data_IF_340878240042
#
_entry.id   IF_340878240042
#
_cell.length_a   1.000
_cell.length_b   1.000
_cell.length_c   1.000
_cell.angle_alpha   90.00
_cell.angle_beta   90.00
_cell.angle_gamma   90.00
#
_symmetry.space_group_name_H-M   'P 1'
#
loop_
_entity.id
_entity.type
_entity.pdbx_description
1 polymer ?
#
# COMPACT_ATOMS: atom_id res chain seq x y z
N UNK A 1 -17.44 5.84 0.49
CA UNK A 1 -18.12 4.23 0.32
C UNK A 1 -17.31 2.97 0.02
N UNK A 2 -17.27 2.11 -0.49
CA UNK A 2 -16.84 0.63 -0.66
C UNK A 2 -16.22 0.89 -1.77
N UNK A 3 -17.11 1.05 -2.96
CA UNK A 3 -16.90 1.46 -4.42
C UNK A 3 -15.57 2.32 -4.50
N UNK A 4 -15.54 3.37 -3.60
CA UNK A 4 -14.87 4.54 -3.81
C UNK A 4 -13.06 4.02 -3.57
N UNK A 5 -12.90 2.52 -2.68
CA UNK A 5 -11.84 2.45 -2.68
C UNK A 5 -11.39 1.56 -3.58
N UNK A 6 -12.05 0.72 -4.87
CA UNK A 6 -12.06 -0.03 -5.69
C UNK A 6 -11.75 0.34 -7.05
N UNK A 7 -10.41 -0.36 -7.73
CA UNK A 7 -10.96 -0.27 -9.80
C UNK A 7 -11.60 -1.30 -10.27
N UNK A 8 -12.57 -0.88 -10.71
CA UNK A 8 -13.09 -2.42 -11.66
C UNK A 8 -12.28 -2.49 -12.91
N UNK A 9 -11.71 -3.35 -13.20
CA UNK A 9 -10.74 -3.28 -14.61
C UNK A 9 -11.19 -4.43 -15.27
N UNK A 10 -12.07 -4.70 -16.36
CA UNK A 10 -12.75 -5.91 -16.88
C UNK A 10 -11.01 -6.68 -17.53
N UNK A 11 -10.86 -8.04 -17.18
CA UNK A 11 -9.99 -8.55 -18.13
C UNK A 11 -10.44 -9.72 -18.97
N UNK A 12 -9.81 -9.97 -19.75
CA UNK A 12 -9.81 -11.49 -20.85
C UNK A 12 -9.06 -12.14 -19.67
N UNK A 13 -9.27 -13.39 -19.81
CA UNK A 13 -9.03 -14.50 -19.73
C UNK A 13 -7.25 -14.61 -19.32
N UNK A 14 -6.81 -14.56 -20.66
CA UNK A 14 -5.11 -14.19 -20.85
C UNK A 14 -4.94 -12.99 -20.76
N UNK A 15 -5.24 -12.28 -20.60
CA UNK A 15 -4.50 -10.85 -19.44
C UNK A 15 -4.42 -11.22 -18.03
N UNK A 16 -5.17 -12.33 -17.20
CA UNK A 16 -4.97 -12.18 -16.03
C UNK A 16 -3.35 -13.24 -15.65
N UNK A 17 -3.24 -13.73 -16.43
CA UNK A 17 -1.32 -14.77 -16.34
C UNK A 17 -0.57 -13.33 -16.45
N UNK A 18 -1.17 -12.16 -17.21
CA UNK A 18 0.05 -10.91 -17.71
C UNK A 18 0.10 -10.26 -16.35
N UNK A 19 -0.48 -10.52 -15.11
CA UNK A 19 -0.90 -9.66 -14.27
C UNK A 19 0.16 -9.69 -13.57
N UNK A 20 0.86 -8.39 -12.55
CA UNK A 20 1.95 -8.98 -11.64
C UNK A 20 1.71 -9.78 -11.02
N UNK A 21 2.16 -10.86 -10.38
CA UNK A 21 1.63 -11.55 -9.37
C UNK A 21 1.93 -10.89 -7.90
N UNK A 22 2.36 -9.97 -7.71
CA UNK A 22 2.83 -8.93 -6.34
C UNK A 22 1.86 -8.54 -6.10
N UNK A 23 1.07 -8.12 -7.33
CA UNK A 23 -0.34 -6.93 -7.04
C UNK A 23 -1.13 -8.14 -6.85
N UNK A 24 -1.30 -9.38 -7.18
CA UNK A 24 -2.48 -10.43 -6.49
C UNK A 24 -2.63 -10.31 -4.86
N UNK A 25 -3.84 -10.18 -4.77
CA UNK A 25 -3.73 -10.33 -2.86
C UNK A 25 -3.86 -11.49 -2.85
N UNK A 26 -2.81 -12.37 -2.16
CA UNK A 26 -3.17 -13.35 -1.82
C UNK A 26 -2.39 -13.07 0.00
N UNK A 27 -2.76 -14.38 0.58
CA UNK A 27 -2.54 -14.39 2.21
C UNK A 27 -1.13 -13.79 2.72
N UNK A 28 -0.12 -14.03 1.83
CA UNK A 28 1.46 -13.52 2.04
C UNK A 28 1.64 -12.14 1.98
N UNK A 29 0.73 -11.22 1.21
CA UNK A 29 0.61 -10.51 0.77
C UNK A 29 0.05 -9.18 1.73
N UNK A 30 -1.17 -10.17 2.31
CA UNK A 30 -1.98 -9.52 3.19
C UNK A 30 -1.42 -9.79 4.22
N UNK A 31 -0.17 -10.80 4.95
CA UNK A 31 0.39 -10.04 6.12
C UNK A 31 1.58 -9.31 6.44
N UNK A 32 1.84 -9.31 4.81
CA UNK A 32 3.62 -8.03 4.86
C UNK A 32 2.59 -6.53 4.55
N UNK A 33 1.20 -6.81 4.30
CA UNK A 33 1.21 -5.45 4.44
C UNK A 33 0.50 -4.90 5.83
N UNK A 34 0.28 -5.78 6.28
CA UNK A 34 -0.67 -5.69 7.38
C UNK A 34 0.48 -5.20 8.67
N UNK A 35 1.46 -6.09 8.82
CA UNK A 35 2.93 -5.71 9.02
C UNK A 35 3.45 -4.28 9.29
N UNK A 36 3.46 -4.39 7.74
CA UNK A 36 3.91 -3.04 7.64
C UNK A 36 3.05 -1.45 7.98
N UNK A 37 1.77 -1.76 8.03
CA UNK A 37 0.76 -0.70 8.13
C UNK A 37 1.02 -0.47 9.67
N UNK A 38 0.95 -1.55 10.36
CA UNK A 38 1.28 -1.35 12.17
C UNK A 38 2.50 -1.06 12.57
N UNK A 39 3.86 -1.61 11.45
CA UNK A 39 4.69 -0.57 12.15
C UNK A 39 5.15 0.59 11.78
N UNK A 40 4.14 1.66 10.93
CA UNK A 40 4.92 2.43 10.39
C UNK A 40 2.93 3.42 10.06
N UNK A 41 2.40 3.19 10.79
CA UNK A 41 0.88 4.13 10.45
C UNK A 41 0.77 4.78 11.65
N UNK A 42 0.67 6.00 11.86
CA UNK A 42 0.60 5.79 13.38
C UNK A 42 -0.98 5.80 13.92
N UNK A 43 -1.74 5.65 15.13
CA UNK A 43 -2.50 5.98 15.63
C UNK A 43 -3.02 7.01 15.43
N UNK A 44 -3.18 7.77 15.44
CA UNK A 44 -3.61 9.18 15.25
C UNK A 44 -2.91 10.11 14.26
N UNK A 45 -3.27 11.34 13.47
CA UNK A 45 -2.45 12.02 12.62
C UNK A 45 -3.65 13.87 12.59
N UNK A 46 -2.92 14.38 13.36
CA UNK A 46 -3.06 15.93 13.20
C UNK A 46 -2.78 16.30 11.83
N UNK A 47 -3.47 17.58 11.17
CA UNK A 47 -3.12 18.39 10.27
C UNK A 47 -1.44 19.30 10.36
N UNK A 48 -1.24 19.39 12.12
CA UNK A 48 0.21 19.65 12.67
C UNK A 48 1.15 19.23 11.98
N UNK A 49 1.22 17.90 12.18
CA UNK A 49 1.61 16.64 11.78
C UNK A 49 2.20 16.78 9.97
N UNK A 50 1.44 17.23 9.65
CA UNK A 50 2.00 16.77 7.77
C UNK A 50 2.81 18.17 7.67
N UNK A 51 3.09 19.29 8.59
CA UNK A 51 3.98 20.50 8.08
C UNK A 51 5.66 19.84 8.74
N UNK A 52 5.76 18.84 9.52
CA UNK A 52 6.90 18.55 10.46
C UNK A 52 7.62 17.95 9.76
N UNK A 53 9.19 18.47 9.90
CA UNK A 53 9.96 17.87 8.26
C UNK A 53 10.36 16.62 8.86
N UNK A 54 10.00 15.86 10.13
CA UNK A 54 10.56 14.87 10.28
C UNK A 54 9.19 14.01 9.80
N UNK A 55 8.20 14.57 9.40
CA UNK A 55 6.87 13.37 9.58
C UNK A 55 7.26 13.20 7.68
N UNK A 56 8.24 13.87 7.00
CA UNK A 56 7.89 14.49 5.25
C UNK A 56 9.36 13.55 5.18
N UNK A 57 10.23 13.52 6.08
CA UNK A 57 11.44 12.07 6.07
C UNK A 57 11.24 10.86 6.12
N UNK A 58 10.29 10.88 7.10
CA UNK A 58 9.94 9.43 7.45
C UNK A 58 9.10 8.77 6.01
N UNK A 59 8.21 9.92 5.55
CA UNK A 59 7.34 9.47 4.51
C UNK A 59 8.21 8.62 3.37
N UNK A 60 9.41 9.54 2.89
CA UNK A 60 10.20 8.67 1.74
C UNK A 60 10.94 7.03 2.21
N UNK A 61 11.20 6.84 3.49
CA UNK A 61 11.45 5.29 3.59
C UNK A 61 10.10 4.53 4.00
N UNK A 62 9.10 5.30 4.14
CA UNK A 62 7.98 4.22 4.04
C UNK A 62 7.77 4.23 2.41
N UNK A 63 7.68 5.03 1.64
CA UNK A 63 7.41 4.69 0.42
C UNK A 63 8.30 3.49 -0.27
N UNK A 64 9.54 3.74 -0.15
CA UNK A 64 10.77 2.80 -0.07
C UNK A 64 10.30 1.60 0.28
N UNK A 65 9.76 1.22 1.37
CA UNK A 65 9.15 0.20 1.85
C UNK A 65 8.59 -0.80 1.15
N UNK A 66 7.05 0.04 0.91
CA UNK A 66 6.06 -0.33 0.20
C UNK A 66 6.57 -0.68 -1.34
N UNK A 67 7.67 0.27 -1.78
CA UNK A 67 7.90 -0.28 -3.20
C UNK A 67 8.38 -1.93 -3.71
N UNK A 68 9.60 -2.01 -1.82
CA UNK A 68 9.97 -3.63 -2.04
C UNK A 68 8.86 -4.00 -1.53
N UNK A 69 7.76 -4.27 -1.34
CA UNK A 69 6.69 -4.99 -1.09
C UNK A 69 6.17 -5.02 -2.47
N UNK A 70 5.89 -4.79 -2.94
CA UNK A 70 5.33 -5.23 -4.43
C UNK A 70 6.14 -4.92 -5.39
N UNK A 71 7.86 -5.04 -5.24
CA UNK A 71 8.32 -5.07 -6.36
C UNK A 71 9.23 -6.20 -6.32
#
# INVERSE_FOLDING_TARGET
GPACLRLRIPLAHDDIEQLPGQLQLDHQLEERLSAAIERWYPESLELTDLCSLAFVRELSQISDHFQKIFN
#
